data_IF_750208747116
#
_entry.id   IF_750208747116
#
_cell.length_a   1.000
_cell.length_b   1.000
_cell.length_c   1.000
_cell.angle_alpha   90.00
_cell.angle_beta   90.00
_cell.angle_gamma   90.00
#
_symmetry.space_group_name_H-M   'P 1'
#
loop_
_entity.id
_entity.type
_entity.pdbx_description
1 polymer ?
#
# COMPACT_ATOMS: atom_id res chain seq x y z
N UNK A 1 -21.10 18.50 -15.07
CA UNK A 1 -19.79 18.71 -14.21
C UNK A 1 -19.38 20.02 -14.11
N UNK A 2 -19.52 20.55 -12.83
CA UNK A 2 -19.54 22.08 -12.16
C UNK A 2 -17.67 21.74 -12.52
N UNK A 3 -17.16 22.35 -13.25
CA UNK A 3 -15.56 22.65 -13.60
C UNK A 3 -15.06 24.07 -12.87
N UNK A 4 -15.18 23.92 -11.33
CA UNK A 4 -14.98 25.08 -10.63
C UNK A 4 -13.60 24.31 -9.75
N UNK A 5 -12.55 25.37 -9.94
CA UNK A 5 -11.33 25.45 -8.82
C UNK A 5 -10.24 24.26 -9.88
N UNK A 6 -9.97 23.51 -9.30
CA UNK A 6 -8.57 22.63 -9.33
C UNK A 6 -9.00 21.38 -9.39
N UNK A 7 -10.55 21.23 -9.73
CA UNK A 7 -10.94 19.54 -9.76
C UNK A 7 -10.91 18.65 -11.12
N UNK A 8 -10.25 18.95 -12.59
CA UNK A 8 -9.32 18.35 -13.02
C UNK A 8 -8.31 17.97 -13.34
N UNK A 9 -7.62 18.70 -12.55
CA UNK A 9 -6.19 18.49 -11.93
C UNK A 9 -5.58 17.44 -11.26
N UNK A 10 -6.94 17.45 -10.06
CA UNK A 10 -7.53 16.52 -9.11
C UNK A 10 -7.69 15.12 -9.50
N UNK A 11 -8.60 15.09 -10.88
CA UNK A 11 -8.63 13.45 -11.98
C UNK A 11 -7.09 13.99 -12.05
N UNK A 12 -6.93 14.44 -12.93
CA UNK A 12 -5.74 13.74 -13.82
C UNK A 12 -4.54 12.86 -13.09
N UNK A 13 -4.39 13.75 -11.94
CA UNK A 13 -3.38 12.99 -10.73
C UNK A 13 -3.65 11.64 -10.47
N UNK A 14 -4.80 11.57 -10.10
CA UNK A 14 -5.54 10.50 -9.61
C UNK A 14 -5.33 9.48 -10.30
N UNK A 15 -5.96 9.69 -11.58
CA UNK A 15 -6.03 9.05 -12.97
C UNK A 15 -4.48 8.07 -13.22
N UNK A 16 -3.13 9.14 -12.95
CA UNK A 16 -1.86 8.60 -13.02
C UNK A 16 -1.91 7.32 -12.05
N UNK A 17 -2.15 7.73 -10.40
CA UNK A 17 -2.05 6.69 -9.75
C UNK A 17 -2.99 5.24 -10.30
N UNK A 18 -4.31 5.94 -10.80
CA UNK A 18 -4.99 4.15 -11.07
C UNK A 18 -4.63 3.53 -12.40
N UNK A 19 -3.73 4.38 -13.35
CA UNK A 19 -3.09 3.35 -14.37
C UNK A 19 -1.77 2.38 -13.69
N UNK A 20 -1.48 2.45 -12.45
CA UNK A 20 -0.68 1.62 -12.08
C UNK A 20 -1.21 -0.02 -11.47
N UNK A 21 -2.60 -0.02 -11.94
CA UNK A 21 -3.58 -1.23 -11.13
C UNK A 21 -3.78 -1.50 -12.66
N UNK A 22 -4.03 -2.98 -12.69
CA UNK A 22 -2.86 -4.15 -12.54
C UNK A 22 -1.51 -4.28 -12.85
N UNK A 23 -0.64 -4.31 -12.09
CA UNK A 23 0.58 -4.64 -12.09
C UNK A 23 1.17 -5.63 -11.03
N UNK A 24 0.98 -6.57 -12.14
CA UNK A 24 0.55 -8.06 -11.47
C UNK A 24 1.93 -8.48 -10.85
N UNK A 25 2.91 -7.90 -11.86
CA UNK A 25 4.53 -8.36 -11.19
C UNK A 25 4.90 -7.49 -10.67
N UNK A 26 5.71 -7.71 -9.20
CA UNK A 26 6.20 -6.74 -8.64
C UNK A 26 7.66 -6.88 -8.83
N UNK A 27 8.21 -7.36 -9.79
CA UNK A 27 10.03 -7.23 -10.35
C UNK A 27 9.34 -6.41 -11.24
N UNK A 28 8.31 -5.68 -12.29
CA UNK A 28 8.24 -4.82 -12.76
C UNK A 28 8.60 -3.23 -12.25
N UNK A 29 8.25 -3.42 -10.71
CA UNK A 29 8.95 -1.59 -10.18
C UNK A 29 10.18 -1.46 -10.43
N UNK A 30 11.46 -2.28 -10.35
CA UNK A 30 12.40 -2.52 -10.80
C UNK A 30 12.84 -1.61 -11.75
N UNK A 31 11.77 -1.21 -13.09
CA UNK A 31 12.19 -1.24 -14.12
C UNK A 31 10.72 0.51 -14.30
N UNK A 32 10.06 0.67 -13.31
CA UNK A 32 9.32 1.46 -14.06
C UNK A 32 9.65 2.44 -13.18
N UNK A 33 10.04 3.81 -13.37
CA UNK A 33 10.14 5.36 -13.33
C UNK A 33 9.14 6.00 -12.86
N UNK A 34 9.14 7.05 -11.69
CA UNK A 34 8.05 7.36 -11.17
C UNK A 34 8.30 8.95 -11.39
N UNK A 35 7.39 9.89 -10.74
CA UNK A 35 7.65 10.97 -10.78
C UNK A 35 9.39 11.75 -10.15
N UNK A 36 10.10 12.31 -10.67
CA UNK A 36 11.63 12.73 -9.74
C UNK A 36 11.31 14.28 -9.51
N UNK A 37 12.00 14.75 -8.46
CA UNK A 37 12.15 15.89 -7.93
C UNK A 37 13.49 16.06 -7.55
N UNK A 38 13.78 17.65 -6.85
CA UNK A 38 15.28 17.67 -6.32
C UNK A 38 16.20 17.09 -5.25
N UNK A 39 14.76 16.26 -4.77
CA UNK A 39 15.49 15.50 -3.23
C UNK A 39 15.67 14.26 -3.87
N UNK A 40 15.92 13.43 -4.96
CA UNK A 40 16.78 12.34 -5.42
C UNK A 40 17.98 13.04 -6.06
N UNK A 41 18.92 12.11 -4.89
CA UNK A 41 20.28 12.36 -5.40
C UNK A 41 20.56 12.11 -7.01
N UNK A 42 21.83 12.44 -7.60
CA UNK A 42 22.60 11.98 -9.03
C UNK A 42 22.36 10.66 -9.03
N UNK A 43 22.01 9.41 -9.59
CA UNK A 43 22.49 8.17 -9.56
C UNK A 43 21.51 7.65 -8.96
N UNK A 44 20.70 7.97 -7.86
CA UNK A 44 19.28 7.36 -6.95
C UNK A 44 18.24 7.47 -7.99
N UNK A 45 17.80 6.20 -8.60
CA UNK A 45 16.68 5.08 -8.80
C UNK A 45 15.62 5.88 -8.43
N UNK A 46 15.48 5.56 -7.16
CA UNK A 46 14.29 5.90 -6.10
C UNK A 46 14.05 4.25 -5.87
N UNK A 47 12.91 4.09 -4.94
CA UNK A 47 12.38 2.74 -4.18
C UNK A 47 10.73 2.96 -4.46
N UNK A 48 10.27 1.98 -4.97
CA UNK A 48 8.84 1.65 -5.05
C UNK A 48 8.06 1.40 -3.62
N UNK A 49 7.59 2.21 -2.74
CA UNK A 49 6.91 1.43 -1.85
C UNK A 49 5.43 1.28 -1.92
N UNK A 50 5.25 -0.14 -1.75
CA UNK A 50 3.95 -0.94 -1.94
C UNK A 50 3.40 -1.06 -0.37
N UNK A 51 2.05 -0.65 -0.35
CA UNK A 51 1.62 -0.88 1.13
C UNK A 51 0.07 -1.53 0.74
N UNK A 52 -0.81 -2.51 0.91
CA UNK A 52 -1.86 -2.69 1.40
C UNK A 52 -2.56 -3.33 2.66
N UNK A 53 -3.27 -3.07 2.95
CA UNK A 53 -3.95 -3.37 4.29
C UNK A 53 -5.64 -3.46 4.90
N UNK A 54 -5.73 -4.30 5.18
CA UNK A 54 -7.40 -4.46 5.40
C UNK A 54 -7.38 -4.09 7.16
N UNK A 55 -8.34 -3.35 7.27
CA UNK A 55 -8.97 -2.85 8.68
C UNK A 55 -10.20 -3.10 8.92
N UNK A 56 -10.26 -4.06 10.19
CA UNK A 56 -11.88 -4.47 10.60
C UNK A 56 -12.41 -4.24 11.98
N UNK A 57 -12.77 -2.81 12.13
CA UNK A 57 -13.26 -2.47 13.56
C UNK A 57 -14.54 -2.68 13.39
N UNK A 58 -15.27 -3.89 13.69
CA UNK A 58 -16.43 -4.18 13.91
C UNK A 58 -17.27 -3.14 15.61
N UNK A 59 -18.12 -2.55 15.10
CA UNK A 59 -18.94 -2.21 16.69
C UNK A 59 -18.87 -2.51 18.14
N UNK A 60 -18.13 -2.33 18.39
CA UNK A 60 -18.17 -3.42 19.75
C UNK A 60 -17.20 -4.46 20.39
N UNK A 61 -16.64 -4.85 19.15
CA UNK A 61 -15.29 -5.88 19.08
C UNK A 61 -14.23 -5.10 19.22
N UNK A 62 -12.84 -6.10 19.34
CA UNK A 62 -11.38 -5.37 19.16
C UNK A 62 -11.29 -5.54 17.42
N UNK A 63 -10.44 -4.30 17.14
CA UNK A 63 -10.30 -3.60 16.03
C UNK A 63 -8.98 -4.60 15.74
N UNK A 64 -9.17 -5.41 14.28
CA UNK A 64 -7.88 -6.09 13.98
C UNK A 64 -7.45 -5.53 12.45
N UNK A 65 -6.15 -5.18 12.09
CA UNK A 65 -5.47 -4.61 11.07
C UNK A 65 -4.60 -6.11 10.75
N UNK A 66 -4.58 -6.00 9.29
CA UNK A 66 -3.63 -6.73 8.99
C UNK A 66 -3.27 -6.21 7.35
N UNK A 67 -1.70 -6.20 7.15
CA UNK A 67 -1.27 -5.45 5.72
C UNK A 67 0.42 -6.42 5.92
N UNK A 68 0.57 -5.76 4.48
CA UNK A 68 2.14 -5.77 3.96
C UNK A 68 3.05 -4.68 3.51
N UNK A 69 3.81 -4.20 3.66
CA UNK A 69 5.08 -2.60 3.26
C UNK A 69 6.11 -3.88 2.79
N UNK A 70 6.39 -3.40 0.89
CA UNK A 70 7.56 -3.71 0.36
C UNK A 70 7.94 -2.44 -0.18
N UNK A 71 9.37 -2.59 0.00
CA UNK A 71 10.41 -1.57 -0.02
C UNK A 71 10.92 -2.29 -1.23
N UNK A 72 11.05 -1.88 -2.34
CA UNK A 72 11.27 -2.69 -4.13
C UNK A 72 12.12 -1.21 -4.10
N UNK A 73 13.87 -1.72 -3.79
CA UNK A 73 14.72 -0.66 -4.32
C UNK A 73 15.28 -0.55 -5.81
N UNK A 74 15.52 0.46 -6.71
CA UNK A 74 15.70 0.32 -8.34
C UNK A 74 17.18 -0.03 -8.04
N UNK A 75 17.65 0.66 -7.14
CA UNK A 75 19.35 0.84 -7.04
C UNK A 75 19.80 -0.98 -7.24
N UNK A 76 19.52 -1.42 -6.04
CA UNK A 76 20.03 -2.88 -5.76
C UNK A 76 19.02 -4.05 -6.17
N UNK A 77 18.02 -3.36 -7.25
CA UNK A 77 17.28 -4.68 -7.39
C UNK A 77 17.06 -5.50 -6.00
N UNK A 78 16.66 -4.82 -5.13
CA UNK A 78 16.38 -6.23 -3.78
C UNK A 78 15.33 -5.69 -3.13
N UNK A 79 14.00 -6.22 -2.64
CA UNK A 79 12.96 -6.01 -2.20
C UNK A 79 12.89 -6.37 -0.90
N UNK A 80 12.68 -6.16 0.65
CA UNK A 80 12.35 -6.09 1.64
C UNK A 80 11.02 -5.48 2.32
N UNK A 81 10.68 -5.93 3.55
CA UNK A 81 9.71 -5.39 3.65
C UNK A 81 9.12 -6.13 5.10
N UNK A 82 7.87 -6.24 5.21
CA UNK A 82 7.49 -6.79 6.33
C UNK A 82 5.68 -6.63 6.53
N UNK A 83 5.16 -8.17 6.87
CA UNK A 83 4.02 -8.74 6.98
C UNK A 83 3.49 -8.23 8.40
N UNK A 84 2.68 -7.38 8.75
CA UNK A 84 1.92 -6.91 9.74
C UNK A 84 0.42 -7.63 10.14
N UNK A 85 0.29 -7.58 11.76
CA UNK A 85 -0.60 -7.50 12.25
C UNK A 85 -0.64 -6.50 13.56
N UNK A 86 -1.67 -6.37 13.42
CA UNK A 86 -2.08 -5.32 15.05
C UNK A 86 -3.62 -5.27 15.45
N UNK A 87 -3.63 -5.36 16.47
CA UNK A 87 -4.52 -5.91 17.76
C UNK A 87 -5.06 -4.72 18.90
N UNK A 88 -5.83 -3.94 18.76
CA UNK A 88 -6.92 -2.84 19.00
C UNK A 88 -7.93 -3.45 20.38
N UNK A 89 -7.53 -4.13 21.68
CA UNK A 89 -8.28 -4.02 21.84
C UNK A 89 -8.51 -3.14 23.61
N UNK A 90 -9.91 -3.84 24.44
CA UNK A 90 -10.21 -2.77 25.47
C UNK A 90 -10.04 -3.66 26.56
N UNK A 91 -9.49 -3.37 27.30
CA UNK A 91 -9.42 -3.91 28.92
C UNK A 91 -11.40 -3.86 29.65
N UNK A 92 -10.94 -4.70 30.64
CA UNK A 92 -11.90 -4.48 31.66
C UNK A 92 -12.81 -3.43 32.28
N UNK A 93 -11.75 -2.36 32.13
CA UNK A 93 -11.83 -1.06 32.64
C UNK A 93 -11.85 0.09 31.17
N UNK A 94 -12.30 -0.69 29.87
CA UNK A 94 -11.95 0.32 29.23
C UNK A 94 -10.82 1.08 28.44
N UNK A 95 -9.72 0.19 28.85
CA UNK A 95 -8.42 0.72 28.45
C UNK A 95 -7.70 0.33 27.35
N UNK A 96 -8.07 1.11 26.14
CA UNK A 96 -6.82 0.75 24.96
C UNK A 96 -5.90 -0.30 25.21
N UNK A 97 -5.57 -1.11 24.59
CA UNK A 97 -4.51 -2.39 24.50
C UNK A 97 -4.31 -2.25 22.95
N UNK A 98 -2.75 -1.83 22.04
CA UNK A 98 -2.60 -2.48 21.22
C UNK A 98 -1.22 -2.94 21.33
N UNK A 99 -1.43 -4.39 20.65
CA UNK A 99 0.29 -4.79 20.34
C UNK A 99 0.07 -5.19 18.43
N UNK A 100 0.95 -4.86 17.88
CA UNK A 100 1.64 -4.82 16.39
C UNK A 100 2.52 -6.02 16.36
N UNK A 101 2.55 -6.93 15.75
CA UNK A 101 3.60 -7.77 15.42
C UNK A 101 3.73 -7.47 14.04
N UNK A 102 4.89 -8.01 13.35
CA UNK A 102 6.02 -7.47 12.21
C UNK A 102 6.49 -8.76 12.35
N UNK A 103 6.58 -9.26 10.78
CA UNK A 103 7.38 -10.60 9.88
C UNK A 103 7.91 -10.19 9.30
N UNK A 104 9.01 -9.98 9.68
CA UNK A 104 10.34 -9.33 7.81
C UNK A 104 9.54 -10.94 6.74
N UNK A 105 9.71 -9.91 5.74
CA UNK A 105 9.75 -10.49 4.50
C UNK A 105 10.78 -10.11 3.33
N UNK A 106 11.05 -10.92 1.99
CA UNK A 106 11.65 -10.39 1.37
C UNK A 106 10.96 -10.69 -0.18
N UNK A 107 11.08 -10.25 -1.28
CA UNK A 107 10.56 -10.21 -2.49
C UNK A 107 11.41 -11.14 -3.33
N UNK A 108 11.48 -12.07 -4.01
CA UNK A 108 12.11 -12.55 -5.20
C UNK A 108 11.38 -13.11 -6.34
N UNK A 109 11.88 -12.97 -7.55
CA UNK A 109 10.88 -13.67 -9.12
C UNK A 109 9.29 -13.54 -8.43
N UNK A 110 8.91 -12.58 -7.56
CA UNK A 110 7.52 -12.13 -7.70
C UNK A 110 6.46 -12.77 -6.29
N UNK A 111 7.76 -13.48 -5.73
CA UNK A 111 7.38 -14.33 -4.51
C UNK A 111 7.63 -14.08 -3.06
N UNK A 112 6.63 -14.00 -2.29
CA UNK A 112 7.09 -13.11 -0.74
C UNK A 112 7.87 -14.36 -0.16
N UNK A 113 8.36 -14.14 0.60
CA UNK A 113 9.44 -15.62 1.22
C UNK A 113 9.50 -13.91 2.52
N UNK A 114 8.98 -15.29 4.11
CA UNK A 114 9.58 -14.72 5.03
C UNK A 114 11.07 -15.00 5.30
N UNK A 115 11.64 -14.11 6.18
CA UNK A 115 13.01 -13.87 6.13
C UNK A 115 13.24 -14.08 7.73
N UNK A 116 12.71 -15.46 8.72
CA UNK A 116 12.31 -15.70 9.91
C UNK A 116 11.33 -16.55 10.13
N UNK A 117 11.50 -17.33 11.07
CA UNK A 117 10.49 -18.63 11.56
C UNK A 117 9.38 -18.01 11.83
N UNK A 118 8.07 -18.62 12.03
CA UNK A 118 6.90 -18.68 11.77
C UNK A 118 6.34 -19.01 12.94
N UNK A 119 5.44 -18.43 13.44
CA UNK A 119 4.54 -19.20 15.08
C UNK A 119 4.05 -20.36 14.19
N UNK A 120 2.89 -20.86 12.76
CA UNK A 120 2.43 -21.77 12.50
C UNK A 120 2.29 -21.51 10.86
N UNK A 121 2.06 -22.85 10.18
CA UNK A 121 1.73 -22.85 9.24
C UNK A 121 0.75 -21.98 8.15
N UNK A 122 -0.50 -21.50 9.01
CA UNK A 122 -1.28 -20.22 8.58
C UNK A 122 -1.17 -19.64 8.21
N UNK A 123 -0.31 -18.39 8.94
CA UNK A 123 0.98 -17.52 8.90
C UNK A 123 1.61 -17.15 7.95
N UNK A 124 2.13 -18.50 7.84
CA UNK A 124 3.03 -18.90 6.71
C UNK A 124 2.48 -18.98 4.99
N UNK A 125 1.35 -19.01 5.16
CA UNK A 125 0.69 -19.67 3.86
C UNK A 125 0.30 -17.69 3.87
N UNK A 126 -0.23 -17.47 5.02
CA UNK A 126 -1.31 -16.24 4.49
C UNK A 126 -0.17 -14.93 3.86
N UNK A 127 1.18 -15.24 4.56
CA UNK A 127 2.28 -14.14 4.15
C UNK A 127 2.75 -14.62 2.42
N UNK A 128 2.88 -15.94 2.54
CA UNK A 128 3.72 -16.58 0.83
C UNK A 128 2.76 -16.01 -0.35
N UNK A 129 1.04 -16.35 0.23
CA UNK A 129 0.12 -16.31 -1.01
C UNK A 129 -0.13 -14.83 -0.49
N UNK A 130 0.15 -13.88 0.11
CA UNK A 130 -0.16 -12.52 0.09
C UNK A 130 -0.07 -11.71 -1.49
N UNK A 131 -1.27 -10.95 -1.76
CA UNK A 131 -1.33 -10.04 -2.78
C UNK A 131 -1.59 -8.71 -2.28
N UNK A 132 -0.83 -7.57 -3.06
CA UNK A 132 -1.17 -6.50 -2.85
C UNK A 132 -2.22 -6.06 -3.73
N UNK A 133 -2.63 -5.14 -3.29
CA UNK A 133 -3.92 -4.54 -4.04
C UNK A 133 -3.36 -4.03 -5.38
N UNK A 134 -2.49 -3.54 -5.57
CA UNK A 134 -1.62 -3.42 -7.17
C UNK A 134 -1.90 -4.74 -7.93
N UNK A 135 -1.45 -5.53 -7.46
CA UNK A 135 -1.51 -6.86 -8.41
C UNK A 135 -2.80 -7.30 -9.30
N UNK A 136 -3.95 -6.87 -8.06
CA UNK A 136 -5.31 -7.20 -8.89
C UNK A 136 -6.47 -6.63 -9.17
N UNK A 137 -6.37 -5.12 -8.51
CA UNK A 137 -7.04 -4.14 -8.92
C UNK A 137 -7.30 -3.68 -9.91
N UNK A 138 -8.08 -3.38 -10.64
CA UNK A 138 -8.33 -2.91 -11.93
C UNK A 138 -9.48 -1.67 -11.48
N UNK A 139 -8.90 -0.71 -12.99
CA UNK A 139 -10.30 0.41 -12.78
C UNK A 139 -10.05 0.85 -13.95
N UNK A 140 -11.32 1.97 -14.30
CA UNK A 140 -11.86 2.46 -15.02
C UNK A 140 -11.56 3.66 -15.31
N UNK A 141 -11.16 4.35 -16.05
CA UNK A 141 -10.69 6.24 -16.26
C UNK A 141 -11.81 6.70 -15.02
N UNK A 142 -11.06 7.48 -14.51
CA UNK A 142 -11.75 8.73 -13.34
C UNK A 142 -12.88 8.93 -13.49
N UNK A 143 -13.23 9.96 -15.24
CA UNK A 143 -14.19 10.88 -15.51
C UNK A 143 -15.04 9.31 -15.70
N UNK A 144 -15.06 8.38 -16.08
CA UNK A 144 -15.96 7.28 -16.18
C UNK A 144 -17.02 6.92 -14.30
N UNK A 145 -16.36 7.14 -13.51
CA UNK A 145 -16.93 7.13 -12.29
C UNK A 145 -18.04 8.57 -11.92
N UNK A 146 -19.67 8.47 -11.77
CA UNK A 146 -20.58 9.29 -11.69
C UNK A 146 -20.62 9.73 -10.59
N UNK A 147 -20.69 11.18 -10.21
CA UNK A 147 -20.97 12.11 -8.88
C UNK A 147 -20.25 11.58 -8.08
N UNK A 148 -18.56 11.47 -8.42
CA UNK A 148 -17.75 12.00 -7.53
C UNK A 148 -17.49 13.19 -7.21
N UNK A 149 -17.32 13.19 -4.95
CA UNK A 149 -17.28 14.28 -4.50
C UNK A 149 -15.67 14.74 -4.37
N UNK A 150 -15.49 15.56 -4.86
CA UNK A 150 -14.30 16.63 -4.97
C UNK A 150 -13.75 17.43 -4.08
N UNK A 151 -12.98 17.25 -2.61
CA UNK A 151 -12.24 18.26 -2.46
C UNK A 151 -11.09 19.02 -2.78
N UNK A 152 -11.30 19.99 -1.88
CA UNK A 152 -9.97 20.82 -2.14
C UNK A 152 -9.80 21.58 -0.92
N UNK A 153 -8.34 21.75 -0.36
CA UNK A 153 -8.01 22.61 0.59
C UNK A 153 -6.21 22.89 0.49
N UNK A 154 -6.40 24.88 -0.90
CA UNK A 154 -5.52 25.12 -0.81
C UNK A 154 -4.09 25.27 -0.01
N UNK A 155 -4.49 25.59 1.36
CA UNK A 155 -3.54 25.42 2.10
C UNK A 155 -2.31 24.62 2.62
N UNK A 156 -2.92 23.61 2.42
CA UNK A 156 -2.40 22.03 2.80
C UNK A 156 -1.42 21.26 1.23
N UNK A 157 -2.17 22.23 0.39
CA UNK A 157 -2.65 21.56 -1.16
C UNK A 157 -3.12 19.53 -0.49
N UNK A 158 -4.31 19.53 -0.26
CA UNK A 158 -4.62 18.27 0.13
C UNK A 158 -6.55 18.10 -0.66
#
# INVERSE_FOLDING_TARGET
TKTNGRNAQIKDTFNQTLKLYPTKNLDDFYDKEGFRDQEFKKGDKGTWIVNSEMVIEPKGKDMETRGMVLYINRNTRTTKGYYFISEMTDDSNGRPKDDEKRYPVKMEHNKIIPTKPLPNDKLKNEIEDFKFFVQYGDFKDINDYKDGDISYNPNVPS
#
